data_IF_078097998935
#
_entry.id   IF_078097998935
#
_cell.length_a   1.000
_cell.length_b   1.000
_cell.length_c   1.000
_cell.angle_alpha   90.00
_cell.angle_beta   90.00
_cell.angle_gamma   90.00
#
_symmetry.space_group_name_H-M   'P 1'
#
loop_
_entity.id
_entity.type
_entity.pdbx_description
1 polymer ?
#
# COMPACT_ATOMS: atom_id res chain seq x y z
N UNK A 1 2.24 18.00 -3.13
CA UNK A 1 2.32 17.12 -1.81
C UNK A 1 2.87 15.89 -1.86
N UNK A 2 3.86 15.16 -1.61
CA UNK A 2 3.92 14.12 -1.82
C UNK A 2 4.14 13.01 -0.32
N UNK A 3 5.41 13.39 0.21
CA UNK A 3 5.04 12.36 1.66
C UNK A 3 4.47 12.00 2.98
N UNK A 4 3.80 13.71 3.19
CA UNK A 4 3.69 13.85 4.65
C UNK A 4 2.10 12.64 4.78
N UNK A 5 1.41 13.10 3.73
CA UNK A 5 0.31 12.10 3.88
C UNK A 5 0.09 10.79 3.78
N UNK A 6 1.02 9.63 2.85
CA UNK A 6 1.29 8.49 3.00
C UNK A 6 2.11 7.87 4.42
N UNK A 7 3.24 8.93 4.78
CA UNK A 7 3.28 8.62 6.07
C UNK A 7 2.32 8.81 7.15
N UNK A 8 1.37 9.84 7.48
CA UNK A 8 0.85 9.88 8.09
C UNK A 8 -0.61 8.46 8.39
N UNK A 9 -1.08 8.69 6.85
CA UNK A 9 -1.91 7.44 6.66
C UNK A 9 -0.91 6.13 7.63
N UNK A 10 0.36 5.87 6.96
CA UNK A 10 0.42 4.39 7.68
C UNK A 10 1.15 4.45 9.16
N UNK A 11 1.30 5.69 9.73
CA UNK A 11 0.92 5.70 11.26
C UNK A 11 -0.55 6.14 11.99
N UNK A 12 -1.35 6.03 11.11
CA UNK A 12 -2.70 6.19 11.77
C UNK A 12 -3.53 4.53 11.60
N UNK A 13 -3.29 3.62 10.56
CA UNK A 13 -3.66 2.24 9.98
C UNK A 13 -2.58 1.54 11.48
N UNK A 14 -1.45 1.64 11.35
CA UNK A 14 -0.87 1.04 12.63
C UNK A 14 -1.15 1.52 14.36
N UNK A 15 -1.72 2.34 14.38
CA UNK A 15 -2.23 2.72 15.63
C UNK A 15 -3.65 2.26 15.53
N UNK A 16 -4.30 2.00 14.44
CA UNK A 16 -5.93 1.03 14.62
C UNK A 16 -5.38 -0.27 14.78
N UNK A 17 -4.46 -0.96 14.32
CA UNK A 17 -4.31 -1.96 14.62
C UNK A 17 -3.70 -2.47 15.55
N UNK A 18 -2.77 -1.73 16.41
CA UNK A 18 -2.34 -1.49 17.90
C UNK A 18 -3.47 -1.73 18.68
N UNK A 19 -4.17 -0.84 18.56
CA UNK A 19 -5.50 -1.10 18.96
C UNK A 19 -6.26 -2.13 19.40
N UNK A 20 -6.84 -2.13 18.21
CA UNK A 20 -7.49 -3.83 17.69
C UNK A 20 -7.30 -5.17 18.68
N UNK A 21 -5.51 -5.32 17.86
CA UNK A 21 -5.06 -6.42 18.76
C UNK A 21 -4.74 -6.92 20.31
N UNK A 22 -4.91 -5.21 20.76
CA UNK A 22 -4.98 -5.28 22.07
C UNK A 22 -6.53 -5.75 22.83
N UNK A 23 -7.30 -5.09 21.80
CA UNK A 23 -8.46 -5.14 22.81
C UNK A 23 -9.76 -6.64 22.32
N UNK A 24 -9.44 -7.22 20.92
CA UNK A 24 -9.78 -7.99 20.48
C UNK A 24 -9.16 -9.52 20.00
N UNK A 25 -7.52 -9.50 20.21
CA UNK A 25 -6.74 -10.20 19.96
C UNK A 25 -6.58 -10.18 18.65
N UNK A 26 -5.26 -10.96 18.21
CA UNK A 26 -5.18 -10.98 16.62
C UNK A 26 -5.95 -12.33 15.62
N UNK A 27 -6.18 -12.89 16.18
CA UNK A 27 -7.24 -13.73 14.99
C UNK A 27 -8.64 -13.07 14.56
N UNK A 28 -9.09 -12.03 15.88
CA UNK A 28 -10.00 -11.07 15.87
C UNK A 28 -10.86 -10.64 13.86
N UNK A 29 -11.39 -10.59 13.31
CA UNK A 29 -12.16 -9.94 11.99
C UNK A 29 -11.63 -8.86 11.87
N UNK A 30 -11.81 -8.20 13.04
CA UNK A 30 -11.40 -6.66 12.89
C UNK A 30 -10.12 -6.56 12.81
N UNK A 31 -9.08 -7.30 13.99
CA UNK A 31 -7.44 -7.33 13.73
C UNK A 31 -7.36 -7.57 12.55
N UNK A 32 -7.71 -8.55 11.92
CA UNK A 32 -7.21 -9.02 10.42
C UNK A 32 -7.31 -8.17 9.67
N UNK A 33 -8.54 -7.21 9.50
CA UNK A 33 -8.66 -6.37 8.12
C UNK A 33 -8.07 -5.13 8.72
N UNK A 34 -7.53 -4.22 9.93
CA UNK A 34 -6.77 -3.23 10.08
C UNK A 34 -5.33 -3.85 9.70
N UNK A 35 -4.77 -4.75 10.04
CA UNK A 35 -3.87 -5.26 9.62
C UNK A 35 -3.34 -5.54 8.18
N UNK A 36 -4.48 -6.36 7.45
CA UNK A 36 -4.78 -5.45 5.44
C UNK A 36 -4.48 -4.46 5.16
N UNK A 37 -5.09 -3.25 5.80
CA UNK A 37 -5.09 -1.98 5.64
C UNK A 37 -3.96 -1.24 6.21
N UNK A 38 -3.21 -1.52 7.19
CA UNK A 38 -1.74 -1.37 7.83
C UNK A 38 -0.43 -2.04 6.69
N UNK A 39 -1.00 -3.27 5.99
CA UNK A 39 -0.07 -3.18 4.95
C UNK A 39 -0.20 -2.58 4.15
N UNK A 40 -1.19 -2.79 3.20
CA UNK A 40 -1.59 -1.86 2.03
C UNK A 40 -0.84 0.04 2.19
N UNK A 41 -1.09 0.51 3.91
CA UNK A 41 -0.45 2.00 3.89
C UNK A 41 1.32 1.49 4.04
N UNK A 42 1.79 0.13 4.24
CA UNK A 42 3.26 0.20 4.35
C UNK A 42 3.59 0.07 3.27
N UNK A 43 2.76 -0.76 2.31
CA UNK A 43 3.41 -0.86 0.93
C UNK A 43 3.15 0.45 -0.15
N UNK A 44 2.35 1.25 0.05
CA UNK A 44 2.32 2.90 -0.37
C UNK A 44 3.87 3.47 -0.05
N UNK A 45 3.52 3.68 1.14
CA UNK A 45 4.87 4.23 1.97
C UNK A 45 6.33 3.78 1.54
N UNK A 46 6.53 2.67 1.21
CA UNK A 46 7.65 1.77 0.67
C UNK A 46 7.98 2.41 -0.80
N UNK A 47 6.65 2.09 -1.45
CA UNK A 47 6.92 2.34 -2.89
C UNK A 47 7.10 4.07 -3.09
N UNK A 48 6.73 4.90 -2.26
CA UNK A 48 6.92 6.23 -2.40
C UNK A 48 8.64 6.89 -1.98
N UNK A 49 8.78 6.30 -1.32
CA UNK A 49 10.33 6.66 -0.95
C UNK A 49 10.97 6.22 -1.64
N UNK A 50 10.88 4.69 -2.36
CA UNK A 50 11.83 4.24 -3.57
C UNK A 50 11.76 5.01 -4.45
N UNK A 51 10.53 5.56 -4.96
CA UNK A 51 10.22 6.48 -6.13
C UNK A 51 10.78 7.58 -5.95
N UNK A 52 10.96 8.23 -5.21
CA UNK A 52 11.48 9.36 -4.80
C UNK A 52 12.96 9.73 -3.80
N UNK A 53 13.03 8.83 -3.78
CA UNK A 53 15.19 8.46 -4.24
C UNK A 53 15.45 7.88 -4.85
N UNK A 54 14.79 7.46 -6.19
CA UNK A 54 15.39 7.50 -7.42
C UNK A 54 15.50 8.65 -8.47
N UNK A 55 17.08 8.84 -8.52
CA UNK A 55 17.46 9.57 -9.76
C UNK A 55 16.36 9.86 -10.89
N UNK A 56 16.56 11.14 -11.25
CA UNK A 56 15.48 11.30 -12.55
C UNK A 56 15.66 10.01 -13.36
N UNK A 57 14.21 9.25 -13.11
CA UNK A 57 14.82 8.02 -13.97
C UNK A 57 14.64 8.87 -15.62
N UNK A 58 15.86 8.02 -16.66
CA UNK A 58 15.78 8.22 -17.52
C UNK A 58 14.15 8.18 -18.68
N UNK A 59 13.59 8.68 -20.00
CA UNK A 59 12.49 8.51 -20.45
C UNK A 59 12.33 6.58 -20.76
N UNK A 60 13.37 6.07 -20.75
CA UNK A 60 13.80 4.81 -21.17
C UNK A 60 12.88 3.79 -19.83
N UNK A 61 13.95 4.26 -18.48
CA UNK A 61 13.49 3.53 -17.69
C UNK A 61 11.78 3.56 -17.18
N UNK A 62 11.54 5.23 -17.36
CA UNK A 62 9.73 5.30 -17.36
C UNK A 62 9.25 4.71 -18.41
N UNK A 63 9.81 4.34 -19.54
CA UNK A 63 9.13 3.65 -20.38
C UNK A 63 8.63 1.92 -20.29
N UNK A 64 10.16 1.55 -19.85
CA UNK A 64 9.94 0.07 -19.23
C UNK A 64 8.99 -0.30 -17.83
N UNK A 65 9.61 0.29 -17.01
CA UNK A 65 8.51 0.44 -15.79
C UNK A 65 7.32 0.96 -16.05
N UNK A 66 6.82 2.06 -16.99
CA UNK A 66 5.32 1.64 -17.39
C UNK A 66 4.79 0.66 -18.02
N UNK A 67 5.19 -0.13 -18.60
CA UNK A 67 5.04 -1.27 -19.11
C UNK A 67 4.93 -2.33 -18.41
N UNK A 68 5.76 -2.79 -16.88
CA UNK A 68 5.55 -3.68 -16.07
C UNK A 68 4.70 -3.32 -15.52
N UNK A 69 4.43 -1.73 -14.98
CA UNK A 69 3.51 -1.44 -13.71
C UNK A 69 1.90 -1.25 -14.91
N UNK A 70 1.60 -1.26 -16.33
CA UNK A 70 0.51 -1.21 -16.90
C UNK A 70 -0.16 -2.81 -16.24
N UNK A 71 -1.50 -3.06 -15.87
CA UNK A 71 -2.35 -3.61 -15.45
C UNK A 71 -2.35 -4.51 -17.20
N UNK A 72 -1.74 -5.58 -17.22
CA UNK A 72 -2.13 -7.01 -18.05
C UNK A 72 -3.88 -6.63 -18.73
N UNK A 73 -4.41 -5.95 -19.58
CA UNK A 73 -5.67 -5.63 -19.46
C UNK A 73 -6.42 -6.83 -18.69
N UNK A 74 -7.42 -6.85 -18.24
CA UNK A 74 -7.72 -7.63 -17.45
C UNK A 74 -7.92 -8.22 -16.39
N UNK A 75 -7.35 -8.14 -14.94
CA UNK A 75 -8.29 -9.08 -14.18
C UNK A 75 -9.57 -8.52 -13.54
N UNK A 76 -10.45 -8.51 -14.43
CA UNK A 76 -11.90 -8.33 -14.01
C UNK A 76 -11.96 -9.15 -13.09
N UNK A 77 -12.21 -9.77 -11.62
CA UNK A 77 -12.65 -10.57 -10.79
C UNK A 77 -14.10 -10.30 -10.97
N UNK A 78 -14.44 -11.46 -12.23
CA UNK A 78 -15.84 -11.63 -12.04
C UNK A 78 -16.06 -12.28 -11.42
N UNK A 79 -16.99 -11.25 -10.80
CA UNK A 79 -18.39 -11.81 -9.69
C UNK A 79 -19.20 -12.70 -10.52
N UNK A 80 -19.27 -14.07 -10.09
CA UNK A 80 -19.73 -15.04 -10.50
C UNK A 80 -21.12 -15.30 -9.16
N UNK A 81 -21.75 -15.73 -9.97
CA UNK A 81 -23.15 -15.89 -9.41
C UNK A 81 -23.52 -15.89 -8.38
#
# INVERSE_FOLDING_TARGET
>A
MPRGSVDASFRSKRAAYASHKRHHGADHPTTQAASQEMREAALARHISRLVDAAPPLTEEQRARLAGLLRPAGGVQVGEAA
#
